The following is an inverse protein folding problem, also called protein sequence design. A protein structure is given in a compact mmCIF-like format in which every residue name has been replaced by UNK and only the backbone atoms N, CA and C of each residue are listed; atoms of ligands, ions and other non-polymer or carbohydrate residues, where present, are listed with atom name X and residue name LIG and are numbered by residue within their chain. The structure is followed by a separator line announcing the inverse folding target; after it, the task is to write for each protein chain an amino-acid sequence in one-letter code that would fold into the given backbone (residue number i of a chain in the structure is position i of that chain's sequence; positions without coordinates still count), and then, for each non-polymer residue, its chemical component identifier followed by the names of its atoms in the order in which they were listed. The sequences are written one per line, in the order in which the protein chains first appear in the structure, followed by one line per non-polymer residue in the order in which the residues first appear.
data_IF_208548663629
#
_entry.id   IF_208548663629
#
_cell.length_a   1.000
_cell.length_b   1.000
_cell.length_c   1.000
_cell.angle_alpha   90.00
_cell.angle_beta   90.00
_cell.angle_gamma   90.00
#
_symmetry.space_group_name_H-M   'P 1'
#
loop_
_entity.id
_entity.type
_entity.pdbx_description
1 polymer ?
#
# COMPACT_ATOMS: atom_id res chain seq x y z
N UNK A 1 -41.39 -31.35 -0.71
CA UNK A 1 -40.43 -31.27 -1.81
C UNK A 1 -40.52 -29.58 -1.71
N UNK A 2 -41.38 -29.31 -1.89
CA UNK A 2 -41.12 -28.11 -2.46
C UNK A 2 -40.41 -26.99 -1.08
N UNK A 3 -40.95 -27.37 0.42
CA UNK A 3 -40.68 -26.88 1.49
C UNK A 3 -38.86 -26.92 1.72
N UNK A 4 -38.58 -28.05 1.22
CA UNK A 4 -37.23 -28.72 1.42
C UNK A 4 -36.44 -27.86 0.38
N UNK A 5 -36.90 -27.44 -0.74
CA UNK A 5 -36.19 -26.74 -2.35
C UNK A 5 -36.32 -25.38 -1.33
N UNK A 6 -37.07 -24.79 -1.13
CA UNK A 6 -37.41 -23.45 -0.49
C UNK A 6 -35.69 -23.27 0.94
N UNK A 7 -36.08 -24.05 1.80
CA UNK A 7 -34.78 -24.41 2.69
C UNK A 7 -33.49 -24.10 2.11
N UNK A 8 -33.56 -25.27 1.26
CA UNK A 8 -31.88 -25.28 0.74
C UNK A 8 -31.58 -23.96 -0.11
N UNK A 9 -32.58 -23.10 -0.75
CA UNK A 9 -32.31 -22.03 -1.29
C UNK A 9 -31.84 -21.10 -0.48
N UNK A 10 -32.60 -20.97 1.04
CA UNK A 10 -31.75 -19.62 1.60
C UNK A 10 -30.73 -19.99 2.15
N UNK A 11 -30.33 -21.36 2.67
CA UNK A 11 -29.01 -21.61 3.05
C UNK A 11 -27.73 -20.62 2.29
N UNK A 12 -28.30 -21.00 0.65
CA UNK A 12 -26.82 -20.87 -0.40
C UNK A 12 -26.75 -19.39 -0.08
N UNK A 13 -28.21 -18.72 -0.24
CA UNK A 13 -28.04 -17.31 0.17
C UNK A 13 -26.88 -16.69 1.16
N UNK A 14 -26.74 -17.08 2.20
CA UNK A 14 -25.45 -16.95 3.42
C UNK A 14 -24.27 -17.05 3.01
N UNK A 15 -23.42 -17.74 1.56
CA UNK A 15 -22.31 -17.55 1.53
C UNK A 15 -22.28 -16.26 0.52
N UNK A 16 -22.31 -15.35 1.80
CA UNK A 16 -21.42 -13.64 1.79
C UNK A 16 -20.03 -14.24 1.23
N UNK A 17 -19.16 -13.79 0.46
CA UNK A 17 -17.79 -13.58 0.43
C UNK A 17 -17.37 -12.89 1.66
N UNK A 18 -16.57 -13.77 2.66
CA UNK A 18 -15.87 -12.86 3.42
C UNK A 18 -14.50 -12.28 2.60
N UNK A 19 -14.40 -11.57 1.99
CA UNK A 19 -13.56 -10.41 1.66
C UNK A 19 -12.39 -10.21 2.54
N UNK A 20 -11.62 -11.37 3.29
CA UNK A 20 -10.93 -10.76 4.38
C UNK A 20 -9.90 -10.00 3.33
N UNK A 21 -9.89 -8.60 4.03
CA UNK A 21 -8.80 -8.02 3.96
C UNK A 21 -7.76 -8.56 4.75
N UNK A 22 -7.04 -9.00 3.87
CA UNK A 22 -5.59 -9.92 4.67
C UNK A 22 -5.22 -8.01 5.24
N UNK A 23 -5.33 -7.97 6.76
CA UNK A 23 -4.65 -6.67 6.92
C UNK A 23 -3.23 -6.73 7.10
N UNK A 24 -2.73 -6.51 5.85
CA UNK A 24 -0.82 -6.48 5.70
C UNK A 24 -0.58 -5.41 6.55
N UNK A 25 -0.30 -6.21 7.99
CA UNK A 25 0.39 -5.18 8.80
C UNK A 25 1.57 -5.52 9.04
N UNK A 26 2.63 -4.89 8.50
CA UNK A 26 3.70 -5.46 9.19
C UNK A 26 4.61 -5.20 10.45
N UNK A 27 4.92 -5.83 11.35
CA UNK A 27 5.41 -5.88 12.38
C UNK A 27 6.61 -4.76 12.62
N UNK A 28 6.89 -3.98 11.72
CA UNK A 28 7.47 -2.71 11.38
C UNK A 28 6.64 -1.37 11.32
N UNK A 29 6.82 -0.38 12.08
CA UNK A 29 5.87 0.89 11.74
C UNK A 29 6.43 1.66 10.65
N UNK A 30 5.94 0.96 9.05
CA UNK A 30 6.17 1.75 8.21
C UNK A 30 5.39 3.09 7.74
N UNK A 31 5.00 3.51 8.64
CA UNK A 31 4.20 5.07 8.68
C UNK A 31 4.93 5.90 8.00
N UNK A 32 6.52 6.18 8.08
CA UNK A 32 7.00 7.05 8.01
C UNK A 32 7.36 6.65 6.20
N UNK A 33 7.33 5.51 5.83
CA UNK A 33 7.28 5.22 4.59
C UNK A 33 6.83 5.39 3.57
N UNK A 34 5.23 4.94 4.09
CA UNK A 34 4.26 5.63 3.50
C UNK A 34 3.38 6.53 3.10
N UNK A 35 4.10 7.46 4.16
CA UNK A 35 4.08 8.79 3.71
C UNK A 35 4.44 9.55 2.74
N UNK A 36 5.84 9.14 2.82
CA UNK A 36 6.59 9.13 1.58
C UNK A 36 5.96 9.01 0.23
N UNK A 37 5.18 8.41 0.03
CA UNK A 37 4.81 7.84 -0.93
C UNK A 37 3.45 8.51 -1.66
N UNK A 38 3.77 8.60 -2.97
CA UNK A 38 2.71 9.12 -3.67
C UNK A 38 2.07 8.72 -5.36
N UNK A 39 1.30 8.87 -5.68
CA UNK A 39 1.03 8.62 -7.16
C UNK A 39 0.29 9.56 -7.95
N UNK A 40 0.85 9.39 -9.35
CA UNK A 40 -0.14 10.12 -10.38
C UNK A 40 -0.44 9.71 -11.74
N UNK A 41 -1.18 10.07 -12.47
CA UNK A 41 -1.97 9.20 -13.98
C UNK A 41 -1.22 9.72 -15.00
N UNK A 42 -1.02 8.96 -16.04
CA UNK A 42 0.08 9.61 -17.37
C UNK A 42 -0.61 8.62 -18.06
N UNK A 43 -1.19 9.35 -18.76
CA UNK A 43 -2.03 8.51 -20.23
C UNK A 43 -2.36 7.61 -19.89
N UNK A 44 -3.52 7.47 -18.63
CA UNK A 44 -4.25 6.73 -18.48
C UNK A 44 -3.29 5.04 -17.11
N UNK A 45 -1.81 5.76 -17.67
CA UNK A 45 -1.46 5.04 -16.48
C UNK A 45 -1.17 5.28 -15.39
N UNK A 46 -1.42 4.64 -14.32
CA UNK A 46 -0.63 4.99 -12.48
C UNK A 46 1.03 4.88 -12.19
N UNK A 47 1.60 6.16 -12.02
CA UNK A 47 2.65 6.02 -11.84
C UNK A 47 2.62 6.42 -10.09
N UNK A 48 3.45 5.14 -9.38
CA UNK A 48 4.13 5.58 -8.06
C UNK A 48 5.24 6.32 -7.87
N UNK A 49 4.99 7.38 -6.75
CA UNK A 49 7.07 7.81 -6.61
C UNK A 49 6.75 7.95 -5.72
N UNK A 50 8.12 8.55 -4.98
CA UNK A 50 8.40 8.64 -3.50
C UNK A 50 9.15 10.58 -3.52
N UNK A 51 8.82 10.51 -2.18
CA UNK A 51 9.07 11.95 -1.86
C UNK A 51 10.04 12.04 -0.75
N UNK A 52 11.24 11.76 -1.42
CA UNK A 52 12.32 11.55 -0.58
C UNK A 52 13.03 12.86 0.21
N UNK A 53 12.69 14.33 -0.14
CA UNK A 53 13.22 15.37 0.33
C UNK A 53 11.36 15.90 1.41
N UNK A 54 11.01 15.40 2.48
CA UNK A 54 10.01 15.88 3.35
C UNK A 54 10.47 15.98 4.79
N UNK A 55 9.86 16.69 5.46
CA UNK A 55 9.85 16.93 6.86
C UNK A 55 8.75 16.65 7.38
N UNK A 56 8.70 15.50 8.72
CA UNK A 56 7.47 14.94 9.61
C UNK A 56 6.85 16.20 10.23
N UNK A 57 6.04 16.56 11.19
CA UNK A 57 4.93 15.36 10.70
C UNK A 57 4.20 15.57 9.17
N UNK A 58 4.32 16.34 9.28
CA UNK A 58 3.39 16.73 7.43
C UNK A 58 3.64 16.04 6.46
N UNK A 59 5.07 15.34 6.34
CA UNK A 59 5.66 15.28 5.36
C UNK A 59 5.31 15.95 3.81
N UNK A 60 5.12 17.22 3.94
CA UNK A 60 5.21 17.84 2.93
C UNK A 60 6.59 18.31 2.13
N UNK A 61 6.54 17.42 0.93
CA UNK A 61 7.39 18.24 0.24
C UNK A 61 8.59 19.37 0.46
N UNK A 62 9.75 19.10 1.02
CA UNK A 62 10.64 19.95 0.46
C UNK A 62 12.00 20.12 -0.36
N UNK A 63 12.09 21.64 -0.36
CA UNK A 63 13.35 21.77 -1.25
C UNK A 63 14.76 21.27 -0.66
N UNK A 64 15.52 20.21 -1.58
CA UNK A 64 17.05 20.69 -1.16
C UNK A 64 17.95 21.48 -2.23
N UNK A 65 18.15 22.50 -1.05
CA UNK A 65 19.17 23.46 -1.77
C UNK A 65 20.93 22.83 -2.06
N UNK A 66 20.88 22.93 -3.63
CA UNK A 66 22.36 22.09 -3.85
C UNK A 66 22.11 20.66 -4.40
N UNK A 67 20.38 19.94 -4.06
CA UNK A 67 20.61 18.02 -4.25
C UNK A 67 19.61 18.31 -5.87
N UNK A 68 18.52 19.33 -5.42
CA UNK A 68 17.64 19.25 -6.46
C UNK A 68 16.05 18.88 -6.03
N UNK A 69 15.15 17.87 -7.04
CA UNK A 69 14.05 17.74 -6.13
C UNK A 69 13.79 16.31 -5.54
N UNK A 70 14.92 15.69 -6.06
CA UNK A 70 15.02 14.05 -5.22
C UNK A 70 16.17 13.51 -5.91
N UNK A 71 16.62 12.60 -5.05
CA UNK A 71 17.82 11.89 -4.72
C UNK A 71 17.72 10.43 -5.29
N UNK A 72 18.09 9.79 -6.36
CA UNK A 72 18.18 8.98 -7.17
C UNK A 72 18.52 7.26 -5.95
N UNK A 73 19.86 7.88 -5.47
CA UNK A 73 20.30 6.98 -4.47
C UNK A 73 19.50 6.86 -3.02
N UNK A 74 19.01 7.49 -2.19
CA UNK A 74 18.14 7.39 -1.48
C UNK A 74 17.10 6.81 -1.55
N UNK A 75 16.16 7.31 -3.09
CA UNK A 75 15.09 6.33 -3.28
C UNK A 75 15.81 5.15 -3.28
N UNK A 76 16.57 4.61 -3.81
CA UNK A 76 16.94 3.30 -4.02
C UNK A 76 17.22 2.67 -2.40
N UNK A 77 18.09 3.41 -2.38
CA UNK A 77 17.97 2.77 -0.58
C UNK A 77 16.90 2.59 0.39
N UNK A 78 15.55 3.26 0.35
CA UNK A 78 14.34 3.22 0.38
C UNK A 78 13.38 1.89 0.21
N UNK A 79 13.78 1.71 -1.23
CA UNK A 79 13.05 0.52 -1.83
C UNK A 79 13.91 -0.64 -1.49
N UNK A 80 15.09 -1.00 -1.52
CA UNK A 80 15.84 -1.95 -0.36
C UNK A 80 15.49 -2.25 0.64
N UNK A 81 15.09 -1.34 1.47
CA UNK A 81 14.37 -1.62 2.45
C UNK A 81 12.69 -2.22 2.74
N UNK A 82 12.31 -1.88 1.82
CA UNK A 82 10.79 -1.71 1.46
C UNK A 82 10.64 -3.22 1.18
N UNK A 83 11.66 -3.72 0.19
CA UNK A 83 11.80 -4.72 -0.18
C UNK A 83 12.15 -6.06 0.57
N UNK A 84 13.29 -5.78 1.33
CA UNK A 84 13.49 -6.89 2.39
C UNK A 84 12.68 -6.82 3.47
N UNK A 85 11.57 -5.91 3.99
CA UNK A 85 10.25 -6.47 5.06
C UNK A 85 9.77 -7.00 4.23
N UNK A 86 8.99 -6.91 2.79
CA UNK A 86 7.98 -7.54 2.38
C UNK A 86 8.50 -9.18 2.30
N UNK A 87 9.57 -9.47 2.10
CA UNK A 87 10.49 -10.65 1.56
C UNK A 87 10.46 -11.48 2.97
N UNK A 88 10.98 -10.71 4.52
CA UNK A 88 10.76 -11.69 5.28
C UNK A 88 10.00 -11.72 6.01
N UNK A 89 8.74 -11.22 5.36
CA UNK A 89 7.69 -11.41 5.85
C UNK A 89 6.61 -11.64 5.46
N UNK A 90 6.93 -12.44 4.30
CA UNK A 90 6.61 -13.21 2.55
C UNK A 90 5.39 -12.79 2.76
N UNK A 91 5.43 -11.43 2.30
CA UNK A 91 4.09 -10.59 1.54
C UNK A 91 4.74 -10.19 0.07
#
# INVERSE_FOLDING_TARGET
MIRTILLLSFVLFFQGCDSRKDDLQSPVNLNHALNLTDSLTVDGESLSFIYIYADAPSYAPVIAPGEGITCVDDVGRFLEVLETEIIRHNR
#
